data_IF_037915084283
#
_entry.id   IF_037915084283
#
_cell.length_a   1.000
_cell.length_b   1.000
_cell.length_c   1.000
_cell.angle_alpha   90.00
_cell.angle_beta   90.00
_cell.angle_gamma   90.00
#
_symmetry.space_group_name_H-M   'P 1'
#
loop_
_entity.id
_entity.type
_entity.pdbx_description
1 polymer ?
#
# COMPACT_ATOMS: atom_id res chain seq x y z
N UNK A 1 7.03 -3.93 23.64
CA UNK A 1 6.42 -2.13 23.94
C UNK A 1 6.66 -1.42 22.35
N UNK A 2 7.33 -2.08 21.26
CA UNK A 2 7.59 -0.72 20.21
C UNK A 2 6.69 -1.44 18.82
N UNK A 3 6.09 -2.85 18.75
CA UNK A 3 5.00 -3.18 18.28
C UNK A 3 3.58 -2.27 18.18
N UNK A 4 3.28 -2.21 19.60
CA UNK A 4 2.04 -1.24 19.89
C UNK A 4 2.24 0.21 19.59
N UNK A 5 3.36 0.67 20.04
CA UNK A 5 3.31 2.03 19.66
C UNK A 5 3.40 2.75 18.20
N UNK A 6 3.76 2.00 17.00
CA UNK A 6 3.63 1.70 16.05
C UNK A 6 2.15 1.04 14.95
N UNK A 7 1.54 0.36 15.80
CA UNK A 7 0.21 0.02 15.77
C UNK A 7 -0.63 1.41 16.08
N UNK A 8 -0.29 2.03 17.40
CA UNK A 8 -1.53 2.77 17.38
C UNK A 8 -0.67 4.07 16.87
N UNK A 9 0.20 4.33 16.27
CA UNK A 9 0.12 5.46 15.30
C UNK A 9 -0.57 5.40 14.08
N UNK A 10 -0.33 4.12 13.34
CA UNK A 10 -0.94 3.59 11.96
C UNK A 10 -2.61 3.91 12.31
N UNK A 11 -3.26 2.99 13.24
CA UNK A 11 -4.28 3.70 13.90
C UNK A 11 -4.94 5.15 13.52
N UNK A 12 -3.97 6.24 14.00
CA UNK A 12 -3.89 7.37 13.95
C UNK A 12 -3.69 8.34 13.51
N UNK A 13 -3.04 7.80 12.03
CA UNK A 13 -2.87 8.30 11.01
C UNK A 13 -3.90 7.77 10.05
N UNK A 14 -4.64 6.20 10.19
CA UNK A 14 -5.37 6.11 9.42
C UNK A 14 -7.03 7.14 9.78
N UNK A 15 -7.08 7.58 11.14
CA UNK A 15 -8.24 8.06 11.48
C UNK A 15 -8.06 9.86 10.86
N UNK A 16 -6.96 9.89 10.97
CA UNK A 16 -6.41 11.26 10.77
C UNK A 16 -6.50 12.03 9.20
N UNK A 17 -6.13 10.88 8.30
CA UNK A 17 -5.29 11.00 7.33
C UNK A 17 -6.70 10.88 6.53
N UNK A 18 -7.54 10.42 6.32
CA UNK A 18 -8.62 9.44 5.79
C UNK A 18 -8.00 9.67 4.37
N UNK A 19 -7.24 8.78 4.29
CA UNK A 19 -6.55 8.31 2.55
C UNK A 19 -6.41 10.03 1.95
N UNK A 20 -5.76 11.11 2.30
CA UNK A 20 -5.57 11.86 1.77
C UNK A 20 -3.71 12.44 1.90
N UNK A 21 -3.19 11.37 2.74
CA UNK A 21 -1.69 11.04 3.00
C UNK A 21 -1.07 9.08 2.88
N UNK A 22 -0.18 8.85 2.13
CA UNK A 22 0.70 7.44 2.63
C UNK A 22 1.35 7.80 3.71
N UNK A 23 1.34 6.21 4.25
CA UNK A 23 2.25 6.24 5.59
C UNK A 23 3.52 5.49 5.12
N UNK A 24 5.01 6.16 5.36
CA UNK A 24 5.90 5.45 5.14
C UNK A 24 6.45 4.89 6.25
N UNK A 25 6.75 3.55 6.26
CA UNK A 25 7.24 2.76 7.52
C UNK A 25 9.08 2.59 7.07
N UNK A 26 9.64 3.84 8.00
CA UNK A 26 11.10 3.39 7.31
C UNK A 26 11.66 2.64 8.99
N UNK A 27 13.18 1.71 8.60
CA UNK A 27 13.32 1.23 10.22
C UNK A 27 14.49 0.27 9.31
N UNK A 28 15.26 -0.03 9.84
CA UNK A 28 16.50 -1.32 9.74
C UNK A 28 15.77 -2.55 9.70
N UNK A 29 16.83 -3.68 8.51
CA UNK A 29 15.74 -4.97 7.89
C UNK A 29 15.80 -5.60 9.57
N UNK A 30 14.84 -6.59 8.97
CA UNK A 30 14.58 -7.71 9.64
C UNK A 30 13.57 -7.47 11.34
N UNK A 31 13.42 -5.71 11.46
CA UNK A 31 12.47 -5.72 12.54
C UNK A 31 11.00 -5.89 12.57
N UNK A 32 10.29 -6.52 11.65
CA UNK A 32 9.02 -7.13 11.51
C UNK A 32 8.27 -6.23 10.82
N UNK A 33 8.43 -5.03 10.25
CA UNK A 33 7.92 -3.74 9.65
C UNK A 33 6.88 -4.32 8.58
N UNK A 34 6.86 -5.46 7.58
CA UNK A 34 6.06 -5.90 7.06
C UNK A 34 5.20 -6.59 7.79
N UNK A 35 5.67 -7.43 8.51
CA UNK A 35 4.42 -7.97 9.32
C UNK A 35 3.57 -7.54 9.88
N UNK A 36 4.00 -5.95 10.49
CA UNK A 36 3.00 -5.31 10.99
C UNK A 36 2.33 -4.51 10.02
N UNK A 37 2.69 -3.82 9.07
CA UNK A 37 2.30 -3.45 8.29
C UNK A 37 1.02 -4.15 7.33
N UNK A 38 1.06 -5.70 7.11
CA UNK A 38 0.30 -6.66 6.87
C UNK A 38 -1.13 -6.97 7.86
N UNK A 39 -0.30 -7.12 9.00
CA UNK A 39 -1.74 -7.46 10.55
C UNK A 39 -2.51 -6.01 10.63
N UNK A 40 -1.70 -5.04 10.24
CA UNK A 40 -2.40 -3.64 10.12
C UNK A 40 -4.15 -3.68 8.93
N UNK A 41 -3.12 -4.04 8.03
CA UNK A 41 -3.75 -3.87 6.33
C UNK A 41 -5.25 -5.00 6.81
N UNK A 42 -4.83 -6.01 7.11
CA UNK A 42 -6.21 -6.97 7.15
C UNK A 42 -7.38 -7.03 8.52
N UNK A 43 -6.91 -6.11 9.43
CA UNK A 43 -7.59 -6.12 10.66
C UNK A 43 -8.71 -4.73 10.77
N UNK A 44 -7.89 -3.76 9.73
CA UNK A 44 -8.31 -2.75 10.10
C UNK A 44 -9.02 -2.13 8.54
N UNK A 45 -9.18 -2.78 7.28
CA UNK A 45 -9.85 -2.61 6.21
C UNK A 45 -10.62 -4.02 5.84
N UNK A 46 -11.17 -3.74 5.23
CA UNK A 46 -12.15 -4.67 4.64
C UNK A 46 -11.58 -5.36 3.39
N UNK A 47 -10.93 -5.14 2.60
CA UNK A 47 -10.02 -5.50 1.77
C UNK A 47 -8.06 -4.91 1.67
N UNK A 48 -6.80 -5.48 1.41
CA UNK A 48 -6.28 -4.88 1.20
C UNK A 48 -5.30 -5.29 -0.16
N UNK A 49 -4.41 -5.07 -0.53
CA UNK A 49 -3.67 -5.74 -1.37
C UNK A 49 -1.94 -5.12 -0.99
N UNK A 50 -1.08 -6.80 -0.77
CA UNK A 50 0.35 -5.97 -0.14
C UNK A 50 1.05 -6.65 -1.17
N UNK A 51 1.97 -5.93 -1.68
CA UNK A 51 2.82 -5.90 -2.51
C UNK A 51 4.31 -5.98 -2.24
N UNK A 52 4.95 -6.99 -1.91
CA UNK A 52 6.22 -7.04 -1.60
C UNK A 52 7.33 -6.96 -3.05
N UNK A 53 7.46 -6.18 -3.43
CA UNK A 53 8.34 -5.86 -4.21
C UNK A 53 9.62 -6.07 -5.03
N UNK A 54 10.50 -6.86 -3.62
CA UNK A 54 11.51 -8.12 -3.62
C UNK A 54 11.38 -9.42 -4.44
N UNK A 55 9.41 -10.03 -4.40
CA UNK A 55 9.33 -11.26 -5.27
C UNK A 55 8.32 -10.49 -6.51
N UNK A 56 7.91 -9.46 -6.66
CA UNK A 56 7.01 -9.48 -7.27
C UNK A 56 7.63 -9.43 -8.90
N UNK A 57 6.08 -10.11 -9.46
CA UNK A 57 6.16 -10.24 -11.00
C UNK A 57 6.78 -9.48 -11.85
N UNK A 58 7.18 -9.05 -12.61
CA UNK A 58 6.81 -8.24 -14.19
C UNK A 58 5.84 -7.63 -14.56
N UNK A 59 4.89 -8.34 -15.03
CA UNK A 59 3.10 -7.91 -14.61
C UNK A 59 2.63 -6.96 -14.04
N UNK A 60 3.12 -7.01 -12.56
CA UNK A 60 2.98 -5.88 -11.22
C UNK A 60 3.34 -4.69 -11.32
N UNK A 61 5.07 -4.82 -11.73
CA UNK A 61 5.87 -3.75 -12.01
C UNK A 61 5.59 -2.97 -13.24
N UNK A 62 5.09 -3.30 -14.13
CA UNK A 62 4.49 -2.86 -15.30
C UNK A 62 3.36 -1.95 -15.39
N UNK A 63 2.43 -2.26 -14.01
CA UNK A 63 1.54 -1.33 -13.98
C UNK A 63 1.62 0.02 -13.72
N UNK A 64 3.15 0.14 -12.86
CA UNK A 64 3.38 1.41 -12.37
C UNK A 64 3.92 1.88 -13.24
N UNK A 65 4.33 1.57 -14.79
CA UNK A 65 5.16 2.18 -15.81
C UNK A 65 4.22 3.34 -16.79
N UNK A 66 2.93 2.82 -16.58
CA UNK A 66 1.77 3.83 -16.86
C UNK A 66 1.04 3.82 -16.07
N UNK A 67 1.00 4.67 -14.84
CA UNK A 67 -0.01 5.26 -13.87
C UNK A 67 -1.03 6.22 -14.03
N UNK A 68 -0.75 7.05 -15.81
CA UNK A 68 -1.71 8.05 -15.93
C UNK A 68 -3.49 7.82 -16.08
N UNK A 69 -3.00 6.72 -16.35
CA UNK A 69 -4.82 6.14 -16.17
C UNK A 69 -5.26 5.21 -14.75
N UNK A 70 -5.71 5.72 -13.67
CA UNK A 70 -6.02 5.54 -12.37
C UNK A 70 -6.89 4.64 -12.04
N UNK A 71 -7.99 4.54 -13.37
CA UNK A 71 -8.90 4.09 -13.32
C UNK A 71 -8.36 2.41 -13.61
N UNK A 72 -7.54 2.30 -14.80
CA UNK A 72 -7.12 0.83 -15.20
C UNK A 72 -6.12 0.32 -14.62
N UNK A 73 -5.53 0.91 -14.09
CA UNK A 73 -4.82 0.82 -12.74
C UNK A 73 -4.95 -0.17 -11.94
N UNK A 74 -6.33 0.40 -10.98
CA UNK A 74 -7.26 -0.19 -9.96
C UNK A 74 -7.80 -1.57 -10.66
N UNK A 75 -8.06 -1.36 -11.61
CA UNK A 75 -8.54 -2.59 -12.13
C UNK A 75 -8.02 -3.67 -12.76
N UNK A 76 -7.05 -3.26 -13.10
CA UNK A 76 -5.31 -4.49 -13.38
C UNK A 76 -5.22 -4.64 -12.16
N UNK A 77 -5.13 -4.02 -11.05
CA UNK A 77 -4.38 -4.59 -9.77
C UNK A 77 -5.78 -5.49 -9.25
N UNK A 78 -6.49 -5.16 -9.31
CA UNK A 78 -7.97 -6.13 -8.25
C UNK A 78 -7.80 -7.42 -9.21
N UNK A 79 -7.72 -7.30 -10.47
CA UNK A 79 -7.50 -9.01 -11.62
C UNK A 79 -6.42 -9.46 -10.99
N UNK A 80 -4.81 -9.13 -11.11
CA UNK A 80 -3.68 -9.54 -10.35
C UNK A 80 -3.86 -10.06 -9.35
N UNK A 81 -4.66 -9.59 -8.40
CA UNK A 81 -4.53 -9.88 -6.82
C UNK A 81 -5.96 -10.34 -6.36
N UNK A 82 -6.46 -10.73 -7.12
CA UNK A 82 -7.66 -11.54 -7.19
C UNK A 82 -8.58 -11.13 -6.17
N UNK A 83 -8.82 -9.17 -5.56
CA UNK A 83 -9.06 -8.24 -4.62
C UNK A 83 -10.27 -7.55 -4.80
N UNK A 84 -11.51 -7.38 -4.68
CA UNK A 84 -12.21 -5.82 -4.75
C UNK A 84 -11.46 -4.67 -3.81
N UNK A 85 -11.24 -3.76 -4.47
CA UNK A 85 -11.03 -2.57 -3.75
C UNK A 85 -12.34 -1.59 -3.56
N UNK A 86 -12.57 -1.16 -2.26
CA UNK A 86 -13.65 -0.33 -1.32
C UNK A 86 -13.34 0.65 -1.07
N UNK A 87 -13.73 1.68 -1.77
CA UNK A 87 -13.70 3.28 -1.42
C UNK A 87 -12.87 3.36 -0.30
N UNK A 88 -11.99 4.17 0.53
CA UNK A 88 -11.69 4.73 1.75
C UNK A 88 -12.19 3.09 2.88
N UNK A 89 -12.26 2.19 2.25
CA UNK A 89 -12.46 0.82 3.38
C UNK A 89 -11.36 -0.23 2.80
N UNK A 90 -10.54 -0.02 1.98
CA UNK A 90 -9.12 -1.10 1.58
C UNK A 90 -8.42 0.21 1.43
N UNK A 91 -7.07 -0.81 1.47
CA UNK A 91 -5.42 0.05 1.36
C UNK A 91 -4.34 -1.08 0.38
N UNK A 92 -3.82 -0.67 0.31
CA UNK A 92 -2.77 -1.15 -0.90
C UNK A 92 -1.40 -0.58 0.08
N UNK A 93 -0.56 -1.72 0.33
CA UNK A 93 0.75 -1.79 1.26
C UNK A 93 2.08 -2.17 -0.34
N UNK A 94 2.34 -1.36 -0.25
CA UNK A 94 3.65 -1.34 -0.75
C UNK A 94 4.93 -1.70 0.02
N UNK A 95 5.74 -3.19 -0.29
CA UNK A 95 6.51 -3.70 0.76
C UNK A 95 7.83 -3.61 -0.14
N UNK A 96 9.11 -3.20 0.42
CA UNK A 96 10.26 -3.13 -0.02
C UNK A 96 10.15 -2.35 -1.30
N UNK A 97 9.01 -1.09 -1.42
CA UNK A 97 9.14 -0.25 -2.71
C UNK A 97 10.56 0.50 -3.44
N UNK A 98 11.37 0.54 -2.17
CA UNK A 98 12.75 0.94 -2.89
C UNK A 98 13.28 0.12 -4.42
N UNK A 99 13.00 -1.27 -4.44
CA UNK A 99 13.23 -2.26 -5.33
C UNK A 99 12.03 -1.63 -7.06
N UNK A 100 11.33 -0.97 -6.78
CA UNK A 100 10.66 -0.42 -7.78
C UNK A 100 10.43 1.21 -7.50
N UNK A 101 11.24 1.72 -8.73
CA UNK A 101 11.65 3.09 -8.65
C UNK A 101 10.00 3.90 -9.20
N UNK A 102 9.91 3.09 -10.41
CA UNK A 102 8.49 3.77 -10.77
C UNK A 102 7.15 3.59 -9.88
N UNK A 103 6.90 2.51 -8.85
CA UNK A 103 5.56 1.94 -8.09
C UNK A 103 6.14 3.56 -6.99
N UNK A 104 7.21 3.91 -6.48
CA UNK A 104 7.54 5.17 -5.75
C UNK A 104 7.32 6.47 -6.48
N UNK A 105 7.39 6.33 -7.55
CA UNK A 105 6.85 7.94 -8.31
C UNK A 105 5.06 7.88 -8.52
N UNK A 106 4.73 6.71 -8.50
CA UNK A 106 3.06 6.45 -8.94
C UNK A 106 2.75 6.79 -7.37
N UNK A 107 3.26 6.55 -6.24
CA UNK A 107 2.53 6.89 -5.15
C UNK A 107 1.64 8.31 -4.61
N UNK A 108 2.73 9.35 -5.46
CA UNK A 108 2.18 10.63 -5.53
C UNK A 108 0.85 10.93 -6.24
N UNK A 109 0.81 9.63 -7.33
CA UNK A 109 -0.34 9.96 -8.34
C UNK A 109 -1.25 9.62 -7.07
N UNK A 110 -1.25 8.48 -6.53
CA UNK A 110 -2.22 7.49 -5.89
C UNK A 110 -3.23 8.22 -4.93
N UNK A 111 -2.09 9.06 -4.03
CA UNK A 111 -2.23 9.59 -2.73
C UNK A 111 -3.51 10.81 -3.14
N UNK A 112 -3.11 11.52 -4.88
CA UNK A 112 -3.37 12.81 -5.31
C UNK A 112 -5.29 12.38 -5.88
N UNK A 113 -5.54 10.57 -6.11
CA UNK A 113 -6.72 10.25 -6.07
C UNK A 113 -7.53 10.00 -4.63
N UNK A 114 -6.51 9.52 -3.35
CA UNK A 114 -7.74 9.78 -2.65
C UNK A 114 -8.63 8.38 -2.42
N UNK A 115 -8.79 7.60 -3.65
CA UNK A 115 -10.10 6.49 -3.27
C UNK A 115 -9.47 5.14 -1.95
N UNK A 116 -7.78 4.93 -1.97
CA UNK A 116 -7.38 4.00 -1.33
C UNK A 116 -6.53 4.26 -0.80
#
# INVERSE_FOLDING_TARGET
>A
MFKRKIYERMLRWKRESNGQTALLIKGARRIGKSTIAEEFARKEYKSCIIIDFSIADDAVKELFSHISDLDYFFLRIQSLFNVSLYERKSVIVFDEVQLCPPARQAIKHLVKDHRY
#
